data_IF_355048898528
#
_entry.id   IF_355048898528
#
_cell.length_a   1.000
_cell.length_b   1.000
_cell.length_c   1.000
_cell.angle_alpha   90.00
_cell.angle_beta   90.00
_cell.angle_gamma   90.00
#
_symmetry.space_group_name_H-M   'P 1'
#
loop_
_entity.id
_entity.type
_entity.pdbx_description
1 polymer ?
#
# COMPACT_ATOMS: atom_id res chain seq x y z
N UNK A 1 -8.63 8.87 20.29
CA UNK A 1 -9.61 9.93 19.19
C UNK A 1 -10.05 11.01 20.15
N UNK A 2 -10.31 11.01 21.43
CA UNK A 2 -10.42 12.13 22.37
C UNK A 2 -9.10 13.07 22.72
N UNK A 3 -7.93 12.66 22.74
CA UNK A 3 -6.74 13.25 22.72
C UNK A 3 -6.09 12.85 24.24
N UNK A 4 -6.57 11.53 24.24
CA UNK A 4 -6.68 10.84 25.50
C UNK A 4 -4.98 10.02 25.11
N UNK A 5 -4.23 9.93 25.86
CA UNK A 5 -2.74 9.12 25.82
C UNK A 5 -3.48 7.82 26.56
N UNK A 6 -3.45 6.70 25.52
CA UNK A 6 -4.22 5.55 26.19
C UNK A 6 -3.27 4.55 26.03
N UNK A 7 -1.84 4.88 25.78
CA UNK A 7 -0.36 3.76 25.71
C UNK A 7 0.75 4.43 24.78
N UNK A 8 2.00 4.31 25.54
CA UNK A 8 3.45 4.75 25.15
C UNK A 8 3.80 3.61 23.85
N UNK A 9 4.05 3.89 22.69
CA UNK A 9 4.49 3.17 22.03
C UNK A 9 6.03 2.40 22.13
N UNK A 10 5.88 1.45 22.32
CA UNK A 10 7.34 0.15 22.29
C UNK A 10 7.56 -0.57 21.23
N UNK A 11 8.79 -1.52 21.41
CA UNK A 11 9.16 -2.44 20.32
C UNK A 11 8.02 -3.49 20.00
N UNK A 12 6.89 -3.55 21.07
CA UNK A 12 6.60 -4.75 21.77
C UNK A 12 5.28 -4.40 20.30
N UNK A 13 5.15 -3.06 20.22
CA UNK A 13 3.69 -2.94 19.59
C UNK A 13 4.06 -3.32 17.94
N UNK A 14 5.26 -3.29 17.63
CA UNK A 14 6.03 -3.78 16.43
C UNK A 14 5.77 -5.31 15.96
N UNK A 15 6.15 -5.73 17.11
CA UNK A 15 6.37 -7.55 17.52
C UNK A 15 5.13 -7.80 16.92
N UNK A 16 3.53 -7.15 17.66
CA UNK A 16 2.15 -7.38 17.19
C UNK A 16 1.81 -7.10 16.44
N UNK A 17 2.45 -6.24 16.08
CA UNK A 17 1.87 -5.69 14.45
C UNK A 17 2.03 -6.83 13.06
N UNK A 18 3.48 -6.97 13.66
CA UNK A 18 4.24 -7.93 12.47
C UNK A 18 3.35 -9.69 12.63
N UNK A 19 3.34 -9.75 14.10
CA UNK A 19 2.58 -11.21 14.49
C UNK A 19 1.10 -11.16 14.00
N UNK A 20 0.32 -9.91 13.69
CA UNK A 20 -0.71 -9.91 12.99
C UNK A 20 -1.32 -10.18 11.66
N UNK A 21 -0.17 -9.56 10.85
CA UNK A 21 0.27 -9.54 9.56
C UNK A 21 0.55 -10.69 9.37
N UNK A 22 2.05 -11.44 9.35
CA UNK A 22 2.15 -12.85 9.34
C UNK A 22 1.00 -13.91 10.12
N UNK A 23 -0.06 -13.92 10.35
CA UNK A 23 -0.80 -14.80 10.71
C UNK A 23 -2.23 -14.70 10.14
N UNK A 24 -1.95 -16.02 9.63
CA UNK A 24 -3.22 -16.30 8.48
C UNK A 24 -4.95 -16.33 8.69
N UNK A 25 -4.61 -16.28 10.30
CA UNK A 25 -6.32 -16.56 10.99
C UNK A 25 -6.62 -15.50 11.30
N UNK A 26 -5.27 -14.46 11.77
CA UNK A 26 -5.90 -12.82 12.32
C UNK A 26 -6.12 -11.90 10.82
N UNK A 27 -4.87 -11.82 9.83
CA UNK A 27 -4.77 -10.81 8.64
C UNK A 27 -5.99 -11.50 7.47
N UNK A 28 -6.78 -10.84 6.96
CA UNK A 28 -7.24 -11.08 6.24
C UNK A 28 -6.94 -10.37 4.46
N UNK A 29 -6.05 -9.69 5.04
CA UNK A 29 -5.46 -8.32 4.21
C UNK A 29 -4.47 -9.02 3.23
N UNK A 30 -4.00 -9.03 2.01
CA UNK A 30 -3.14 -9.82 1.40
C UNK A 30 -1.73 -8.61 1.46
N UNK A 31 -1.37 -8.18 2.57
CA UNK A 31 -0.54 -7.42 2.69
C UNK A 31 1.16 -7.90 3.60
N UNK A 32 0.86 -9.30 3.18
CA UNK A 32 2.24 -10.40 3.66
C UNK A 32 3.70 -10.17 2.59
N UNK A 33 3.50 -9.96 1.86
CA UNK A 33 4.88 -10.26 0.62
C UNK A 33 6.23 -9.36 1.28
N UNK A 34 5.99 -8.40 1.50
CA UNK A 34 7.21 -7.42 2.23
C UNK A 34 7.73 -8.14 3.25
N UNK A 35 7.24 -8.41 4.41
CA UNK A 35 8.03 -9.16 5.39
C UNK A 35 8.08 -10.59 4.61
N UNK A 36 7.36 -11.23 4.25
CA UNK A 36 7.33 -12.75 3.54
C UNK A 36 8.84 -13.13 3.03
N UNK A 37 9.03 -11.96 1.74
CA UNK A 37 10.06 -11.45 1.09
C UNK A 37 11.27 -11.23 1.91
N UNK A 38 11.44 -10.14 2.61
CA UNK A 38 12.30 -9.64 3.53
C UNK A 38 12.98 -10.56 4.39
N UNK A 39 12.52 -11.08 5.31
CA UNK A 39 12.66 -11.59 6.88
C UNK A 39 12.88 -13.11 7.17
N UNK A 40 13.74 -13.55 7.29
CA UNK A 40 14.23 -15.10 7.89
C UNK A 40 12.70 -15.71 8.67
N UNK A 41 12.51 -16.40 8.34
CA UNK A 41 11.04 -17.42 8.77
C UNK A 41 10.06 -16.70 8.52
N UNK A 42 9.72 -15.26 7.88
CA UNK A 42 8.74 -14.81 7.85
C UNK A 42 7.14 -15.89 7.02
N UNK A 43 7.96 -16.48 5.96
CA UNK A 43 7.12 -17.04 4.89
C UNK A 43 6.60 -18.29 5.42
N UNK A 44 7.44 -19.04 6.32
CA UNK A 44 7.22 -20.07 7.54
C UNK A 44 6.43 -20.02 8.23
N UNK A 45 6.52 -18.95 8.75
CA UNK A 45 5.23 -18.69 10.23
C UNK A 45 3.88 -18.41 9.45
N UNK A 46 4.42 -17.50 7.96
CA UNK A 46 2.68 -17.45 7.36
C UNK A 46 2.10 -18.81 7.08
N UNK A 47 2.70 -19.68 6.25
CA UNK A 47 2.32 -21.16 5.84
C UNK A 47 1.74 -21.84 7.23
N UNK A 48 2.56 -21.67 7.84
CA UNK A 48 2.14 -22.40 9.57
C UNK A 48 1.23 -22.03 9.84
N UNK A 49 0.67 -20.99 10.01
CA UNK A 49 -0.75 -20.46 10.65
C UNK A 49 -1.42 -20.85 9.24
N UNK A 50 -1.55 -20.59 8.26
CA UNK A 50 -2.56 -21.00 7.15
C UNK A 50 -2.64 -22.39 7.24
N UNK A 51 -2.35 -23.02 7.60
CA UNK A 51 -2.04 -24.71 7.72
C UNK A 51 -2.82 -24.93 9.17
N UNK A 52 -2.88 -24.24 10.04
CA UNK A 52 -3.34 -24.27 11.29
C UNK A 52 -5.13 -23.72 11.16
N UNK A 53 -5.35 -22.92 10.57
CA UNK A 53 -6.88 -22.54 10.05
C UNK A 53 -7.09 -21.42 11.29
N UNK A 54 -8.45 -21.16 11.54
CA UNK A 54 -8.80 -20.82 12.80
C UNK A 54 -8.07 -20.89 14.31
N UNK A 55 -7.66 -22.52 14.33
CA UNK A 55 -5.96 -22.57 15.53
C UNK A 55 -5.04 -21.40 15.71
N UNK A 56 -4.65 -21.05 14.77
CA UNK A 56 -3.62 -19.91 15.04
C UNK A 56 -3.90 -18.56 14.98
N UNK A 57 -5.11 -18.15 15.34
CA UNK A 57 -5.71 -17.14 16.05
C UNK A 57 -5.39 -17.27 17.81
N UNK A 58 -4.95 -17.98 18.34
CA UNK A 58 -4.97 -18.06 19.38
C UNK A 58 -3.01 -17.53 19.58
N UNK A 59 -2.43 -17.66 18.63
CA UNK A 59 -1.25 -17.58 18.44
C UNK A 59 -0.78 -16.17 18.90
N UNK A 60 0.27 -15.84 19.64
CA UNK A 60 1.10 -14.59 19.75
C UNK A 60 2.14 -13.86 19.44
N UNK A 61 2.72 -13.26 19.64
CA UNK A 61 4.20 -12.84 19.00
C UNK A 61 4.96 -13.63 19.50
N UNK A 62 4.78 -13.95 20.65
CA UNK A 62 6.06 -14.78 21.33
C UNK A 62 5.89 -16.17 20.57
N UNK A 63 4.83 -17.06 20.22
CA UNK A 63 4.71 -17.64 19.00
C UNK A 63 5.71 -17.83 17.68
N UNK A 64 5.66 -16.61 17.49
CA UNK A 64 6.11 -16.04 16.28
C UNK A 64 7.57 -16.03 16.28
N UNK A 65 8.13 -15.48 17.69
CA UNK A 65 9.35 -15.06 17.50
C UNK A 65 10.20 -16.68 17.79
N UNK A 66 9.38 -17.81 18.74
CA UNK A 66 9.61 -18.80 19.02
C UNK A 66 9.70 -19.81 17.40
N UNK A 67 9.36 -19.23 16.81
CA UNK A 67 8.90 -20.20 15.33
C UNK A 67 10.42 -19.43 14.14
N UNK A 68 11.44 -18.61 15.05
CA UNK A 68 12.29 -18.02 14.43
C UNK A 68 12.23 -17.05 13.27
N UNK A 69 11.03 -16.18 13.15
CA UNK A 69 10.92 -14.87 12.54
C UNK A 69 11.96 -14.14 12.95
N UNK A 70 12.61 -13.32 11.79
CA UNK A 70 13.95 -12.91 12.09
C UNK A 70 13.93 -10.99 12.48
N UNK A 71 12.93 -11.32 13.81
CA UNK A 71 13.17 -10.05 14.81
C UNK A 71 13.17 -9.93 16.07
N UNK A 72 13.53 -9.05 16.50
CA UNK A 72 13.49 -9.33 18.24
C UNK A 72 14.01 -7.72 18.58
N UNK A 73 13.03 -7.82 20.05
CA UNK A 73 12.82 -6.77 20.67
C UNK A 73 14.08 -6.68 21.62
N UNK A 74 15.45 -5.67 21.57
CA UNK A 74 16.48 -6.16 22.90
C UNK A 74 16.02 -5.26 24.26
N UNK A 75 15.31 -4.20 23.84
CA UNK A 75 14.72 -3.34 24.77
C UNK A 75 13.74 -2.69 24.16
N UNK A 76 12.73 -1.95 24.77
CA UNK A 76 11.53 -1.21 24.86
C UNK A 76 11.66 -0.32 23.63
N UNK A 77 12.59 -0.18 23.10
CA UNK A 77 12.99 1.28 21.70
C UNK A 77 13.91 0.94 20.48
N UNK A 78 14.34 -0.68 21.00
CA UNK A 78 15.08 -1.25 19.75
C UNK A 78 14.56 -2.57 19.07
N UNK A 79 14.86 -2.31 18.00
CA UNK A 79 14.33 -3.45 17.42
C UNK A 79 15.48 -3.77 16.30
N UNK A 80 15.74 -5.22 16.45
CA UNK A 80 16.51 -5.94 15.42
C UNK A 80 15.70 -6.96 14.40
N UNK A 81 16.01 -6.33 13.10
CA UNK A 81 15.49 -7.23 11.93
C UNK A 81 16.66 -8.01 11.26
N UNK A 82 16.02 -9.55 11.38
CA UNK A 82 17.24 -10.46 9.84
C UNK A 82 16.56 -10.52 9.07
N UNK A 83 16.96 -10.14 7.83
CA UNK A 83 16.75 -10.15 6.65
C UNK A 83 17.49 -11.65 6.15
N UNK A 84 16.80 -12.14 4.93
CA UNK A 84 16.96 -13.21 4.29
C UNK A 84 18.08 -13.37 3.49
N UNK A 85 18.61 -11.55 2.73
CA UNK A 85 19.90 -11.55 2.39
C UNK A 85 20.17 -9.78 2.54
N UNK A 86 21.29 -9.57 2.15
CA UNK A 86 21.20 -8.00 2.10
C UNK A 86 20.28 -7.00 1.58
N UNK A 87 20.31 -6.27 2.36
CA UNK A 87 18.79 -5.62 2.27
C UNK A 87 19.31 -4.02 2.33
N UNK A 88 20.42 -3.65 1.37
CA UNK A 88 20.55 -2.23 2.08
C UNK A 88 19.66 -0.92 2.00
N UNK A 89 18.26 -1.36 1.66
CA UNK A 89 17.42 -0.66 1.28
C UNK A 89 15.65 -1.16 2.46
N UNK A 90 16.21 -1.34 3.42
CA UNK A 90 15.41 -2.04 4.75
C UNK A 90 14.63 -0.98 5.36
N UNK A 91 15.44 0.30 5.47
CA UNK A 91 14.69 1.42 6.00
C UNK A 91 13.10 1.75 5.17
N UNK A 92 13.50 1.48 3.49
CA UNK A 92 12.20 2.06 3.07
C UNK A 92 11.43 0.63 3.46
N UNK A 93 11.84 -0.22 3.81
CA UNK A 93 10.99 -1.45 3.84
C UNK A 93 10.03 -1.61 5.26
N UNK A 94 10.81 -1.06 5.81
CA UNK A 94 10.29 -1.27 7.26
C UNK A 94 9.41 0.11 7.74
N UNK A 95 9.16 1.22 6.67
CA UNK A 95 8.29 2.44 6.24
C UNK A 95 6.93 1.62 5.40
N UNK A 96 6.66 0.66 5.14
CA UNK A 96 5.91 -0.04 4.53
C UNK A 96 4.50 -0.65 6.00
N UNK A 97 3.49 -0.47 5.88
CA UNK A 97 2.34 -0.92 6.15
C UNK A 97 2.61 -2.21 6.94
N UNK A 98 3.21 -3.18 6.51
CA UNK A 98 2.88 -4.48 7.26
C UNK A 98 3.96 -4.59 8.33
N UNK A 99 4.71 -3.71 8.45
CA UNK A 99 5.59 -3.27 9.96
C UNK A 99 5.01 -2.30 10.79
N UNK A 100 3.99 -1.83 10.47
CA UNK A 100 3.24 -0.97 11.69
C UNK A 100 3.06 -1.71 12.78
N UNK A 101 2.89 -1.10 13.80
CA UNK A 101 2.93 -1.14 15.53
C UNK A 101 1.24 -1.20 15.50
N UNK A 102 0.85 -2.16 16.44
CA UNK A 102 -0.54 -2.69 16.99
C UNK A 102 -0.47 -2.47 18.54
N UNK A 103 -0.93 -1.50 19.15
CA UNK A 103 -0.89 -1.70 20.90
C UNK A 103 -1.80 -2.65 21.27
N UNK A 104 -1.00 -3.55 22.20
CA UNK A 104 -1.40 -4.98 22.35
C UNK A 104 -2.32 -4.87 23.47
N UNK A 105 -2.45 -3.62 23.96
CA UNK A 105 -3.93 -3.32 25.00
C UNK A 105 -5.23 -2.70 24.33
N UNK A 106 -4.99 -2.61 22.69
CA UNK A 106 -6.35 -2.60 22.13
C UNK A 106 -6.70 -3.99 21.50
N UNK A 107 -6.18 -4.51 21.34
CA UNK A 107 -6.20 -5.92 20.78
C UNK A 107 -6.54 -6.69 21.90
N UNK A 108 -6.33 -6.66 23.17
CA UNK A 108 -6.75 -7.34 24.41
C UNK A 108 -8.08 -6.61 24.41
N UNK A 109 -8.42 -5.72 24.22
CA UNK A 109 -10.10 -5.17 24.31
C UNK A 109 -10.89 -5.27 23.35
N UNK A 110 -10.50 -5.56 22.21
CA UNK A 110 -10.85 -5.69 21.18
C UNK A 110 -11.06 -7.00 20.74
N UNK A 111 -10.18 -7.53 20.94
CA UNK A 111 -10.22 -9.25 20.64
C UNK A 111 -9.76 -9.12 18.84
N UNK A 112 -9.86 -10.25 18.48
CA UNK A 112 -9.52 -10.19 16.89
C UNK A 112 -10.45 -9.66 16.03
N UNK A 113 -11.80 -10.26 16.37
CA UNK A 113 -12.89 -9.74 15.52
C UNK A 113 -13.36 -8.35 16.09
N UNK A 114 -13.03 -7.86 16.71
CA UNK A 114 -13.37 -6.57 17.61
C UNK A 114 -12.88 -5.46 16.44
N UNK A 115 -11.24 -5.77 16.74
CA UNK A 115 -10.05 -4.92 15.76
C UNK A 115 -10.63 -5.42 14.47
N UNK A 116 -10.53 -6.30 13.50
CA UNK A 116 -10.78 -6.39 12.38
C UNK A 116 -11.97 -5.19 11.78
N UNK A 117 -13.28 -5.07 12.79
CA UNK A 117 -13.94 -4.24 12.59
C UNK A 117 -13.76 -2.75 13.11
N UNK A 118 -12.73 -2.51 13.83
CA UNK A 118 -11.95 -1.02 14.30
C UNK A 118 -12.55 0.06 12.79
N UNK A 119 -13.26 0.95 13.67
CA UNK A 119 -13.56 2.14 12.94
C UNK A 119 -12.84 3.32 13.37
N UNK A 120 -13.00 4.63 13.04
CA UNK A 120 -12.15 5.60 13.61
C UNK A 120 -12.60 6.49 15.10
N UNK A 121 -13.46 5.43 15.60
CA UNK A 121 -14.05 5.75 17.09
C UNK A 121 -13.63 4.95 17.89
N UNK A 122 -13.14 3.81 17.61
CA UNK A 122 -12.86 2.56 18.16
C UNK A 122 -10.98 2.37 18.00
N UNK A 123 -10.38 2.69 17.19
CA UNK A 123 -8.65 2.32 16.63
C UNK A 123 -7.88 3.92 17.34
N UNK A 124 -6.82 3.47 17.55
CA UNK A 124 -5.72 4.45 18.31
C UNK A 124 -5.09 4.50 17.55
N UNK A 125 -4.62 5.64 17.53
CA UNK A 125 -3.53 6.49 16.58
C UNK A 125 -2.09 6.94 17.07
N UNK A 126 -1.01 6.79 16.50
CA UNK A 126 0.37 6.60 16.88
C UNK A 126 0.85 7.76 15.61
N UNK A 127 0.42 8.18 14.90
CA UNK A 127 0.21 8.81 13.80
C UNK A 127 0.58 10.21 14.09
N UNK A 128 0.72 11.65 12.70
CA UNK A 128 0.44 13.02 12.79
C UNK A 128 -0.84 12.88 12.63
N UNK A 129 -1.73 12.31 12.34
CA UNK A 129 -2.97 12.34 12.08
C UNK A 129 -3.70 11.84 12.38
N UNK A 130 -5.39 11.96 13.18
CA UNK A 130 -6.09 11.02 13.01
C UNK A 130 -7.57 11.05 12.54
N UNK A 131 -8.42 10.08 12.14
CA UNK A 131 -9.07 10.15 11.54
C UNK A 131 -10.46 10.52 12.00
N UNK A 132 -10.94 11.61 11.83
CA UNK A 132 -12.21 12.53 12.72
C UNK A 132 -13.57 11.75 11.69
N UNK A 133 -13.70 11.17 10.63
CA UNK A 133 -14.62 10.67 10.04
C UNK A 133 -14.33 10.08 9.03
N UNK A 134 -14.96 8.51 8.94
CA UNK A 134 -15.00 7.89 8.00
C UNK A 134 -16.48 7.50 7.41
N UNK A 135 -16.68 7.68 6.32
CA UNK A 135 -17.24 7.57 5.62
C UNK A 135 -17.13 6.59 3.74
N UNK A 136 -17.72 5.32 4.67
CA UNK A 136 -16.92 4.11 3.42
C UNK A 136 -17.31 4.53 2.22
N UNK A 137 -16.57 4.71 1.25
CA UNK A 137 -16.71 4.91 -0.21
C UNK A 137 -17.03 6.53 -0.53
N UNK A 138 -16.80 7.24 0.36
CA UNK A 138 -17.55 8.75 0.53
C UNK A 138 -16.28 9.59 1.02
N UNK A 139 -16.48 9.64 1.96
CA UNK A 139 -15.39 10.91 2.36
C UNK A 139 -14.07 10.46 3.69
N UNK A 140 -13.35 10.55 3.65
CA UNK A 140 -12.25 10.85 5.07
C UNK A 140 -11.76 12.00 5.60
N UNK A 141 -12.20 12.34 6.50
CA UNK A 141 -11.50 13.70 7.34
C UNK A 141 -10.33 13.32 8.19
N UNK A 142 -9.59 14.03 8.38
CA UNK A 142 -8.38 13.81 9.20
C UNK A 142 -8.15 15.19 9.87
N UNK A 143 -7.69 15.12 11.09
CA UNK A 143 -7.50 16.25 11.90
C UNK A 143 -5.85 15.81 12.88
N UNK A 144 -5.30 16.73 12.77
CA UNK A 144 -3.88 16.59 13.82
C UNK A 144 -4.01 16.12 15.05
N UNK A 145 -2.99 15.08 15.46
CA UNK A 145 -3.12 14.04 16.57
C UNK A 145 -2.01 15.12 17.12
N UNK A 146 -2.56 15.54 18.07
CA UNK A 146 -1.76 16.44 19.30
C UNK A 146 -1.05 15.97 20.13
N UNK A 147 -1.03 14.15 20.24
CA UNK A 147 -0.17 13.55 21.37
C UNK A 147 0.70 12.93 20.35
N UNK A 148 1.25 12.81 19.02
CA UNK A 148 2.20 12.61 18.19
C UNK A 148 3.38 13.55 18.70
N UNK A 149 4.70 12.83 18.36
CA UNK A 149 5.71 13.11 18.85
C UNK A 149 6.73 14.16 18.60
N UNK A 150 6.03 14.62 16.91
CA UNK A 150 6.81 15.81 16.37
C UNK A 150 5.59 16.50 16.11
N UNK A 151 4.29 16.27 16.55
CA UNK A 151 3.50 17.45 16.00
C UNK A 151 3.80 18.76 15.62
N UNK A 152 4.64 19.62 16.28
CA UNK A 152 5.14 20.52 15.97
C UNK A 152 5.97 21.27 14.92
N UNK A 153 6.11 20.28 13.93
CA UNK A 153 6.68 20.06 12.94
C UNK A 153 5.81 19.24 11.64
N UNK A 154 5.71 19.22 11.50
CA UNK A 154 4.56 17.77 10.34
C UNK A 154 3.33 18.26 10.59
N UNK A 155 2.32 18.74 11.50
CA UNK A 155 0.96 19.49 11.39
C UNK A 155 0.87 20.19 10.34
N UNK A 156 0.61 20.37 9.24
CA UNK A 156 0.53 21.50 8.24
C UNK A 156 -0.74 22.05 8.28
N UNK A 157 -1.60 21.30 8.04
CA UNK A 157 -2.89 21.34 8.27
C UNK A 157 -4.02 20.99 9.10
N UNK A 158 -4.87 21.63 9.29
CA UNK A 158 -6.28 21.87 10.58
C UNK A 158 -6.80 20.93 10.30
N UNK A 159 -7.10 20.59 8.74
CA UNK A 159 -8.08 19.59 8.62
C UNK A 159 -7.21 19.13 6.75
N UNK A 160 -7.65 17.89 6.39
CA UNK A 160 -7.78 16.85 5.58
C UNK A 160 -8.94 16.46 4.81
N UNK A 161 -9.43 16.27 4.10
CA UNK A 161 -10.68 15.86 3.71
C UNK A 161 -10.40 15.58 2.18
N UNK A 162 -10.50 13.95 2.27
CA UNK A 162 -10.76 13.14 0.67
C UNK A 162 -11.81 12.64 0.93
N UNK A 163 -12.37 13.23 -0.35
CA UNK A 163 -14.24 12.81 -1.31
C UNK A 163 -13.41 11.91 -2.15
N UNK A 164 -14.11 10.81 -2.17
CA UNK A 164 -13.87 9.68 -3.31
C UNK A 164 -15.11 10.24 -4.40
N UNK A 165 -14.62 10.47 -5.37
CA UNK A 165 -15.96 11.14 -6.29
C UNK A 165 -15.16 10.18 -7.83
N UNK A 166 -16.34 8.73 -8.54
CA UNK A 166 -16.04 8.53 -9.23
C UNK A 166 -16.18 8.89 -10.82
N UNK A 167 -16.80 9.89 -10.74
CA UNK A 167 -17.32 10.94 -12.25
C UNK A 167 -15.71 11.91 -12.51
N UNK A 168 -14.57 11.85 -13.35
CA UNK A 168 -14.00 12.48 -12.85
C UNK A 168 -14.51 14.49 -13.61
N UNK A 169 -15.45 13.98 -14.17
CA UNK A 169 -15.93 15.14 -14.90
C UNK A 169 -16.89 16.40 -13.75
N UNK A 170 -17.24 15.76 -12.77
CA UNK A 170 -17.55 16.09 -11.67
C UNK A 170 -16.70 16.81 -10.37
N UNK A 171 -15.61 15.92 -10.48
CA UNK A 171 -14.03 16.43 -9.79
C UNK A 171 -13.64 18.13 -10.14
N UNK A 172 -13.54 17.90 -11.24
CA UNK A 172 -13.12 18.92 -11.87
C UNK A 172 -14.02 20.55 -11.52
N UNK A 173 -15.04 20.08 -11.91
CA UNK A 173 -16.67 21.29 -11.42
C UNK A 173 -16.22 21.79 -9.67
N UNK A 174 -16.25 20.78 -9.24
CA UNK A 174 -15.74 20.73 -7.99
C UNK A 174 -14.57 21.95 -7.43
N UNK A 175 -13.57 21.49 -8.16
CA UNK A 175 -12.39 22.19 -8.01
C UNK A 175 -12.48 23.77 -8.70
N UNK A 176 -13.01 23.72 -10.02
CA UNK A 176 -13.14 25.15 -10.22
C UNK A 176 -14.75 25.92 -9.65
N UNK A 177 -15.42 25.21 -8.59
CA UNK A 177 -16.08 25.92 -7.55
C UNK A 177 -15.44 26.22 -6.36
N UNK A 178 -14.13 25.90 -6.22
CA UNK A 178 -13.14 26.04 -4.56
C UNK A 178 -13.81 25.21 -3.96
N UNK A 179 -14.17 23.96 -3.59
CA UNK A 179 -14.81 22.99 -3.44
C UNK A 179 -13.65 22.05 -2.97
N UNK A 180 -12.73 21.96 -3.93
CA UNK A 180 -11.80 21.24 -3.79
C UNK A 180 -10.28 21.92 -3.92
N UNK A 181 -9.15 21.65 -3.32
CA UNK A 181 -7.61 21.93 -3.81
C UNK A 181 -6.77 21.50 -4.76
N UNK A 182 -7.01 20.17 -4.80
CA UNK A 182 -6.64 19.51 -5.74
C UNK A 182 -7.61 18.41 -6.61
N UNK A 183 -7.28 18.10 -7.91
CA UNK A 183 -7.95 16.97 -8.26
C UNK A 183 -7.11 16.31 -9.70
N UNK A 184 -7.43 14.84 -9.07
CA UNK A 184 -6.58 13.98 -10.83
C UNK A 184 -8.00 14.46 -11.67
N UNK A 185 -6.89 14.69 -12.63
CA UNK A 185 -8.07 14.82 -14.07
C UNK A 185 -7.49 13.67 -14.98
N UNK A 186 -8.98 13.06 -15.45
CA UNK A 186 -9.24 12.15 -16.51
C UNK A 186 -8.67 12.21 -18.11
N UNK A 187 -8.37 11.84 -18.59
CA UNK A 187 -7.97 11.90 -19.90
C UNK A 187 -8.52 13.62 -20.92
N UNK A 188 -10.43 12.97 -21.25
CA UNK A 188 -10.83 13.89 -21.69
C UNK A 188 -10.72 15.91 -21.08
N UNK A 189 -11.01 15.67 -19.60
CA UNK A 189 -10.90 16.67 -18.91
C UNK A 189 -9.61 17.66 -19.64
N UNK A 190 -8.47 16.90 -19.38
CA UNK A 190 -7.11 17.20 -19.75
C UNK A 190 -6.68 17.42 -21.31
N UNK A 191 -7.54 17.25 -22.42
CA UNK A 191 -7.96 17.89 -23.38
C UNK A 191 -8.38 18.73 -23.65
N UNK A 192 -9.67 18.94 -23.06
CA UNK A 192 -10.62 20.00 -23.03
C UNK A 192 -9.83 21.08 -22.56
N UNK A 193 -8.85 20.99 -21.69
CA UNK A 193 -8.26 22.42 -20.83
C UNK A 193 -6.98 22.67 -21.77
N UNK A 194 -6.08 21.75 -22.52
CA UNK A 194 -5.25 21.86 -23.34
C UNK A 194 -5.74 22.32 -24.80
N UNK A 195 -6.81 22.12 -25.18
CA UNK A 195 -7.31 22.48 -26.50
C UNK A 195 -7.84 24.11 -26.50
N UNK A 196 -7.82 24.76 -25.53
CA UNK A 196 -8.21 26.32 -24.98
C UNK A 196 -6.81 27.13 -24.07
N UNK A 197 -6.16 27.65 -25.25
CA UNK A 197 -5.28 28.69 -24.32
C UNK A 197 -5.13 29.25 -23.63
N UNK A 198 -6.56 29.84 -23.89
CA UNK A 198 -7.50 30.89 -23.00
C UNK A 198 -7.91 30.33 -21.00
N UNK A 199 -7.42 28.73 -21.50
CA UNK A 199 -8.28 28.33 -20.50
C UNK A 199 -7.36 28.69 -19.52
N UNK A 200 -7.69 29.57 -17.63
CA UNK A 200 -6.93 29.76 -17.13
C UNK A 200 -6.60 28.55 -15.99
N UNK A 201 -6.86 27.48 -16.06
CA UNK A 201 -6.38 25.90 -15.86
C UNK A 201 -5.03 25.60 -16.10
N UNK A 202 -5.21 26.06 -17.40
CA UNK A 202 -3.57 25.73 -18.62
C UNK A 202 -2.62 25.72 -17.90
N UNK A 203 -2.13 26.67 -16.84
CA UNK A 203 -1.14 26.93 -16.40
C UNK A 203 -1.19 26.15 -14.72
N UNK A 204 -2.37 25.49 -14.16
CA UNK A 204 -2.06 24.70 -13.03
C UNK A 204 -2.01 23.20 -13.45
N UNK A 205 -2.04 22.76 -14.56
CA UNK A 205 -1.99 21.46 -15.06
C UNK A 205 -0.47 21.29 -14.53
N UNK A 206 -0.20 20.44 -13.26
CA UNK A 206 0.29 19.55 -13.16
C UNK A 206 0.95 17.90 -13.46
N UNK A 207 2.17 17.98 -13.71
CA UNK A 207 2.52 16.31 -14.69
C UNK A 207 3.05 15.49 -13.14
N UNK A 208 1.89 14.23 -12.90
CA UNK A 208 1.90 13.49 -11.74
C UNK A 208 3.75 13.14 -11.58
N UNK A 209 3.96 13.14 -10.46
CA UNK A 209 5.51 12.46 -9.89
C UNK A 209 5.17 11.06 -10.19
N UNK A 210 6.53 10.80 -10.62
CA UNK A 210 6.47 9.17 -10.83
C UNK A 210 6.47 8.85 -9.64
N UNK A 211 5.81 7.61 -9.71
CA UNK A 211 5.30 6.75 -8.10
C UNK A 211 6.34 5.18 -8.23
N UNK A 212 5.96 5.02 -6.81
CA UNK A 212 7.31 4.18 -6.44
C UNK A 212 7.18 3.23 -7.15
N UNK A 213 5.52 2.36 -7.93
CA UNK A 213 5.68 1.29 -8.18
C UNK A 213 5.84 1.15 -10.22
N UNK A 214 6.74 0.34 -10.46
CA UNK A 214 6.40 0.23 -12.12
C UNK A 214 5.24 -0.99 -12.62
N UNK A 215 4.98 -0.84 -13.86
CA UNK A 215 3.96 -1.66 -14.15
C UNK A 215 4.75 -1.99 -15.53
N UNK A 216 4.73 -3.75 -15.43
CA UNK A 216 5.44 -4.72 -16.48
C UNK A 216 4.10 -5.65 -16.95
N UNK A 217 4.26 -6.44 -18.08
CA UNK A 217 3.99 -7.10 -18.93
C UNK A 217 4.19 -8.65 -18.37
N UNK A 218 3.32 -9.68 -17.26
CA UNK A 218 4.34 -10.52 -17.58
C UNK A 218 3.50 -11.83 -18.22
N UNK A 219 4.30 -12.84 -18.87
CA UNK A 219 3.85 -13.66 -19.40
C UNK A 219 3.57 -14.90 -18.71
N UNK A 220 2.59 -15.62 -19.01
CA UNK A 220 2.61 -16.91 -18.07
C UNK A 220 3.19 -18.29 -19.02
N UNK A 221 4.26 -18.71 -18.48
CA UNK A 221 5.06 -19.12 -19.11
C UNK A 221 4.36 -21.13 -18.86
N UNK A 222 3.70 -21.24 -17.95
CA UNK A 222 2.78 -22.73 -17.70
C UNK A 222 1.61 -21.92 -17.60
N UNK A 223 1.16 -21.85 -18.79
CA UNK A 223 -0.18 -21.64 -18.64
C UNK A 223 -1.00 -23.23 -19.18
N UNK A 224 -2.21 -23.47 -17.83
CA UNK A 224 -2.82 -24.66 -17.90
C UNK A 224 -4.13 -24.42 -18.59
N UNK A 225 -4.75 -25.36 -19.08
CA UNK A 225 -6.36 -25.51 -19.88
C UNK A 225 -7.14 -25.45 -18.55
N UNK A 226 -8.44 -25.27 -18.67
CA UNK A 226 -9.81 -24.78 -17.40
C UNK A 226 -9.92 -26.14 -17.35
N UNK A 227 -9.60 -27.56 -17.97
CA UNK A 227 -9.46 -28.70 -16.83
C UNK A 227 -7.84 -29.20 -16.31
N UNK A 228 -7.34 -28.19 -16.06
CA UNK A 228 -6.02 -28.62 -15.47
C UNK A 228 -5.23 -28.69 -16.04
N UNK A 229 -5.26 -29.42 -17.34
CA UNK A 229 -4.12 -29.99 -18.50
C UNK A 229 -3.22 -28.71 -18.90
N UNK A 230 -1.70 -29.09 -19.15
CA UNK A 230 -1.23 -28.14 -19.69
C UNK A 230 -1.81 -27.48 -21.11
N UNK A 231 -1.63 -26.22 -21.39
CA UNK A 231 -1.82 -25.42 -22.81
C UNK A 231 -0.26 -25.66 -23.64
N UNK A 232 0.07 -26.95 -24.03
CA UNK A 232 1.10 -26.78 -25.12
C UNK A 232 1.24 -26.11 -25.93
N UNK A 233 0.55 -25.53 -26.72
CA UNK A 233 0.59 -24.78 -28.16
C UNK A 233 1.08 -23.49 -27.10
N UNK A 234 0.20 -22.66 -26.13
CA UNK A 234 1.07 -21.83 -25.50
C UNK A 234 2.33 -21.62 -25.07
N UNK A 235 2.13 -22.63 -24.03
CA UNK A 235 3.61 -22.60 -23.45
C UNK A 235 5.03 -23.04 -24.27
N UNK A 236 4.55 -23.87 -25.70
CA UNK A 236 5.76 -23.57 -26.46
C UNK A 236 6.20 -22.51 -27.25
N UNK A 237 5.16 -21.64 -27.35
CA UNK A 237 5.03 -20.31 -28.40
C UNK A 237 5.77 -19.59 -27.51
N UNK A 238 5.30 -19.62 -26.13
CA UNK A 238 5.90 -18.20 -24.89
C UNK A 238 7.04 -18.72 -24.44
N UNK A 239 7.83 -19.87 -24.72
CA UNK A 239 8.86 -20.13 -24.67
C UNK A 239 10.04 -19.97 -25.77
N UNK A 240 9.44 -19.23 -27.09
CA UNK A 240 10.53 -18.98 -27.93
C UNK A 240 10.39 -17.61 -27.72
N UNK A 241 11.67 -16.78 -27.79
CA UNK A 241 12.13 -15.58 -27.49
C UNK A 241 11.82 -14.50 -28.77
N UNK A 242 11.80 -15.43 -29.93
CA UNK A 242 11.24 -14.83 -31.06
C UNK A 242 9.60 -14.20 -30.68
N UNK A 243 9.14 -15.20 -30.23
CA UNK A 243 7.62 -14.82 -30.18
C UNK A 243 7.37 -13.80 -29.15
N UNK A 244 8.17 -13.76 -27.97
CA UNK A 244 8.12 -12.05 -26.91
C UNK A 244 8.43 -11.59 -27.35
N UNK A 245 9.46 -11.48 -28.52
CA UNK A 245 10.15 -9.90 -29.37
C UNK A 245 8.92 -9.72 -30.26
N UNK A 246 8.05 -10.22 -30.72
CA UNK A 246 6.88 -9.66 -31.65
C UNK A 246 6.06 -8.37 -31.04
N UNK A 247 5.77 -9.51 -29.36
CA UNK A 247 4.63 -8.08 -28.45
C UNK A 247 5.30 -6.54 -27.75
N UNK A 248 6.40 -7.00 -27.92
CA UNK A 248 7.55 -6.00 -27.52
C UNK A 248 7.91 -4.89 -28.99
N UNK A 249 8.25 -5.70 -30.05
CA UNK A 249 8.18 -4.66 -30.87
C UNK A 249 7.05 -4.41 -31.56
N UNK A 250 5.93 -4.85 -31.60
CA UNK A 250 4.71 -4.60 -32.48
C UNK A 250 3.60 -4.52 -31.80
N UNK A 251 3.72 -4.04 -30.14
CA UNK A 251 2.77 -2.90 -29.71
C UNK A 251 3.25 -1.41 -29.74
N UNK A 252 2.43 -0.75 -30.22
CA UNK A 252 2.50 0.91 -29.75
C UNK A 252 2.27 0.92 -28.58
N UNK A 253 2.80 1.49 -27.96
CA UNK A 253 2.83 2.00 -26.29
C UNK A 253 2.39 3.02 -26.28
N UNK A 254 2.79 4.55 -27.25
CA UNK A 254 2.54 5.81 -27.07
C UNK A 254 0.91 6.00 -26.49
N UNK A 255 0.26 5.26 -27.36
CA UNK A 255 -1.64 5.71 -26.88
C UNK A 255 -1.91 5.08 -25.63
N UNK A 256 -1.69 3.83 -25.49
CA UNK A 256 -1.23 3.15 -24.09
C UNK A 256 -0.73 4.37 -22.81
N UNK A 257 0.07 4.72 -23.33
CA UNK A 257 1.11 5.72 -21.91
C UNK A 257 -0.13 6.97 -22.14
N UNK A 258 -0.60 7.32 -23.12
CA UNK A 258 -0.91 8.69 -23.09
C UNK A 258 -2.32 8.32 -22.27
N UNK A 259 -2.90 7.64 -22.01
CA UNK A 259 -3.79 7.07 -21.08
C UNK A 259 -4.10 7.27 -19.19
N UNK A 260 -2.55 7.35 -19.05
CA UNK A 260 -1.57 7.55 -18.18
C UNK A 260 -1.11 8.91 -17.59
N UNK A 261 -0.50 9.29 -19.12
CA UNK A 261 -0.02 10.50 -18.59
C UNK A 261 0.12 11.37 -19.75
N UNK A 262 -0.86 12.39 -20.49
CA UNK A 262 -1.25 12.66 -21.95
C UNK A 262 -0.20 14.06 -22.17
N UNK A 263 0.15 14.36 -21.08
CA UNK A 263 1.01 15.76 -21.51
C UNK A 263 2.69 15.11 -21.58
N UNK A 264 2.85 14.36 -21.07
CA UNK A 264 4.25 13.08 -21.62
C UNK A 264 4.37 11.73 -22.03
N UNK A 265 3.69 10.79 -22.87
CA UNK A 265 3.46 9.54 -22.65
C UNK A 265 4.60 8.88 -22.97
N UNK A 266 5.74 9.47 -23.06
CA UNK A 266 6.90 8.26 -23.39
C UNK A 266 7.80 8.48 -21.88
N UNK A 267 7.38 9.85 -21.15
CA UNK A 267 7.92 9.52 -19.94
C UNK A 267 7.44 8.63 -19.06
N UNK A 268 6.72 7.72 -19.40
CA UNK A 268 5.96 6.88 -18.70
C UNK A 268 6.83 5.49 -18.99
N UNK A 269 7.52 5.34 -19.76
CA UNK A 269 8.49 4.20 -20.40
C UNK A 269 9.81 4.04 -19.63
N UNK A 270 10.17 3.02 -19.09
CA UNK A 270 10.98 2.65 -18.13
C UNK A 270 11.44 1.08 -18.71
N UNK A 271 12.84 1.61 -18.51
CA UNK A 271 13.56 0.08 -19.52
C UNK A 271 13.58 -0.49 -17.95
N UNK A 272 13.65 -0.67 -17.14
CA UNK A 272 14.22 -0.73 -15.34
C UNK A 272 12.80 -2.22 -14.81
N UNK A 273 13.56 -2.59 -14.30
CA UNK A 273 12.46 -3.30 -13.27
C UNK A 273 11.69 -2.57 -12.22
N UNK A 274 12.64 -1.82 -11.68
CA UNK A 274 12.33 -1.04 -10.41
C UNK A 274 12.56 0.44 -11.22
N UNK A 275 11.65 1.69 -10.85
CA UNK A 275 11.96 3.14 -10.72
C UNK A 275 13.57 3.44 -9.99
N UNK A 276 14.31 3.99 -10.54
CA UNK A 276 15.56 4.24 -10.18
C UNK A 276 15.39 5.36 -9.02
N UNK A 277 15.79 4.96 -7.95
CA UNK A 277 15.70 5.51 -6.56
C UNK A 277 16.46 7.06 -6.76
#
# INVERSE_FOLDING_TARGET
VNGEVKAHLTSKDFLVGLEWVLNAAKNQANNTSMPNETLVGAADYYQKTSDMGDAAADLTYEDMLAAGVGVEATDDYTLVFTCKDPCPYFDTVAAYNSFYPVAPALLDELGVEGFRGCDNTTMWYNGPYVVEEYIQGNTNSYIPNPSYYDAANVSRFERMTITMISDGSISLQLYENRELDEVDLGESSIATIQADPSNVFNQQLCEKRPKKFSYQMHFNYQKNNEDGTPDDNWNKAIANTAFRQCFYKGLELTNWYARTNKINPLKCENDYYTMPG
#
